data_IF_395538967393
#
_entry.id   IF_395538967393
#
_cell.length_a   1.000
_cell.length_b   1.000
_cell.length_c   1.000
_cell.angle_alpha   90.00
_cell.angle_beta   90.00
_cell.angle_gamma   90.00
#
_symmetry.space_group_name_H-M   'P 1'
#
loop_
_entity.id
_entity.type
_entity.pdbx_description
1 polymer ?
2 non-polymer ?
3 water ?
#
# COMPACT_ATOMS: atom_id res chain seq x y z
N UNK A 5 19.27 -5.66 -2.45
CA UNK A 5 20.07 -4.46 -2.28
C UNK A 5 20.41 -3.81 -3.65
N UNK A 6 19.43 -3.24 -4.39
CA UNK A 6 17.99 -3.17 -4.09
C UNK A 6 17.17 -3.96 -5.11
N UNK A 7 17.46 -5.26 -5.19
CA UNK A 7 16.72 -6.22 -6.00
C UNK A 7 15.79 -6.88 -4.98
N UNK A 8 14.51 -6.55 -5.03
CA UNK A 8 13.52 -7.08 -4.09
C UNK A 8 12.92 -8.37 -4.63
N UNK A 9 11.61 -8.57 -4.40
CA UNK A 9 10.91 -9.76 -4.88
C UNK A 9 10.62 -9.61 -6.38
N UNK A 10 11.14 -10.53 -7.19
CA UNK A 10 10.98 -10.54 -8.65
C UNK A 10 10.53 -11.94 -9.11
N UNK A 11 9.38 -12.08 -9.80
CA UNK A 11 8.39 -11.06 -10.17
C UNK A 11 7.64 -10.60 -8.93
N UNK A 12 6.95 -9.47 -9.01
CA UNK A 12 6.17 -8.99 -7.87
C UNK A 12 4.84 -9.74 -7.86
N UNK A 13 4.46 -10.28 -6.70
CA UNK A 13 3.17 -10.93 -6.50
C UNK A 13 2.47 -10.17 -5.37
N UNK A 14 1.30 -9.57 -5.65
CA UNK A 14 0.56 -8.76 -4.68
C UNK A 14 0.27 -9.49 -3.37
N UNK A 15 -0.18 -10.76 -3.44
CA UNK A 15 -0.48 -11.53 -2.24
C UNK A 15 0.77 -11.73 -1.37
N UNK A 16 1.94 -12.05 -1.98
CA UNK A 16 3.19 -12.20 -1.22
C UNK A 16 3.64 -10.84 -0.67
N UNK A 17 3.42 -9.75 -1.43
CA UNK A 17 3.76 -8.39 -0.97
C UNK A 17 2.92 -7.99 0.26
N UNK A 18 1.74 -8.62 0.44
CA UNK A 18 0.89 -8.41 1.61
C UNK A 18 1.15 -9.48 2.68
N UNK A 19 2.32 -10.16 2.66
CA UNK A 19 2.68 -11.23 3.60
C UNK A 19 1.60 -12.32 3.69
N UNK A 20 0.97 -12.65 2.55
CA UNK A 20 -0.08 -13.67 2.43
C UNK A 20 -1.26 -13.47 3.40
N UNK A 21 -1.65 -12.20 3.62
CA UNK A 21 -2.77 -11.86 4.50
C UNK A 21 -2.44 -11.95 5.99
N UNK A 22 -1.15 -12.04 6.39
CA UNK A 22 -0.75 -12.17 7.79
C UNK A 22 -0.38 -10.87 8.48
N UNK A 23 -0.40 -9.72 7.77
CA UNK A 23 0.05 -8.45 8.33
C UNK A 23 -0.76 -7.25 7.88
N UNK A 24 -0.64 -6.16 8.63
CA UNK A 24 -1.22 -4.88 8.28
C UNK A 24 -0.10 -4.02 7.71
N UNK A 25 -0.42 -3.13 6.76
CA UNK A 25 0.55 -2.22 6.15
C UNK A 25 0.08 -0.79 6.34
N UNK A 26 1.03 0.14 6.52
CA UNK A 26 0.73 1.56 6.74
C UNK A 26 1.26 2.39 5.58
N UNK A 27 0.49 3.42 5.18
CA UNK A 27 0.89 4.31 4.08
C UNK A 27 1.86 5.34 4.65
N UNK A 28 3.10 5.38 4.13
CA UNK A 28 4.15 6.29 4.60
C UNK A 28 4.58 7.37 3.61
N UNK A 29 4.29 7.21 2.31
CA UNK A 29 4.58 8.21 1.27
C UNK A 29 3.50 8.12 0.22
N UNK A 30 3.06 9.27 -0.32
CA UNK A 30 2.07 9.27 -1.40
C UNK A 30 2.16 10.55 -2.20
N UNK A 31 2.05 10.45 -3.53
CA UNK A 31 2.02 11.63 -4.39
C UNK A 31 0.58 12.18 -4.49
N UNK A 32 -0.43 11.45 -3.97
CA UNK A 32 -1.82 11.88 -3.98
C UNK A 32 -2.03 12.96 -2.89
N UNK A 33 -2.38 14.22 -3.26
CA UNK A 33 -2.61 15.27 -2.25
C UNK A 33 -3.79 14.99 -1.30
N UNK A 34 -4.71 14.07 -1.68
CA UNK A 34 -5.86 13.69 -0.86
C UNK A 34 -5.58 12.41 -0.03
N UNK A 35 -4.31 11.92 0.04
CA UNK A 35 -3.96 10.71 0.82
C UNK A 35 -4.53 10.83 2.24
N UNK A 36 -5.27 9.81 2.69
CA UNK A 36 -5.93 9.86 4.00
C UNK A 36 -4.94 9.75 5.15
N UNK A 37 -5.14 10.60 6.18
CA UNK A 37 -4.30 10.64 7.38
C UNK A 37 -4.26 9.29 8.08
N UNK A 38 -3.06 8.84 8.48
CA UNK A 38 -2.86 7.59 9.23
C UNK A 38 -3.38 6.34 8.53
N UNK A 39 -3.48 6.35 7.18
CA UNK A 39 -4.04 5.21 6.46
C UNK A 39 -3.28 3.92 6.73
N UNK A 40 -4.04 2.88 7.07
CA UNK A 40 -3.54 1.54 7.39
C UNK A 40 -4.52 0.53 6.82
N UNK A 41 -4.02 -0.57 6.25
CA UNK A 41 -4.86 -1.63 5.69
C UNK A 41 -4.55 -2.95 6.38
N UNK A 42 -5.58 -3.68 6.83
CA UNK A 42 -5.40 -4.98 7.47
C UNK A 42 -6.43 -5.98 6.94
N UNK A 43 -6.03 -7.24 6.68
CA UNK A 43 -6.98 -8.25 6.22
C UNK A 43 -8.10 -8.45 7.24
N UNK A 44 -9.34 -8.59 6.76
CA UNK A 44 -10.53 -8.77 7.59
C UNK A 44 -11.13 -10.17 7.36
N UNK A 45 -10.36 -11.10 6.78
CA UNK A 45 -10.82 -12.46 6.50
C UNK A 45 -9.85 -13.20 5.58
N UNK A 46 -10.09 -14.49 5.36
CA UNK A 46 -9.23 -15.33 4.52
C UNK A 46 -9.44 -15.04 3.04
N UNK A 47 -8.42 -15.33 2.22
CA UNK A 47 -8.49 -15.15 0.78
C UNK A 47 -9.41 -16.23 0.18
N UNK A 48 -10.53 -15.82 -0.44
CA UNK A 48 -11.50 -16.71 -1.08
C UNK A 48 -11.19 -16.67 -2.58
N UNK A 49 -10.61 -17.75 -3.13
CA UNK A 49 -10.18 -17.84 -4.53
C UNK A 49 -9.13 -16.74 -4.81
N UNK A 50 -9.51 -15.58 -5.39
CA UNK A 50 -8.60 -14.45 -5.64
C UNK A 50 -9.09 -13.17 -4.93
N UNK A 51 -10.10 -13.27 -4.03
CA UNK A 51 -10.71 -12.13 -3.33
C UNK A 51 -10.28 -12.10 -1.86
N UNK A 52 -9.88 -10.91 -1.36
CA UNK A 52 -9.44 -10.71 0.03
C UNK A 52 -10.19 -9.51 0.64
N UNK A 53 -10.94 -9.69 1.76
CA UNK A 53 -11.59 -8.54 2.40
C UNK A 53 -10.54 -7.79 3.22
N UNK A 54 -10.49 -6.46 3.09
CA UNK A 54 -9.50 -5.63 3.78
C UNK A 54 -10.18 -4.46 4.48
N UNK A 55 -9.84 -4.22 5.75
CA UNK A 55 -10.37 -3.10 6.52
C UNK A 55 -9.33 -1.99 6.48
N UNK A 56 -9.71 -0.82 5.97
CA UNK A 56 -8.83 0.34 5.92
C UNK A 56 -9.19 1.22 7.11
N UNK A 57 -8.21 1.59 7.95
CA UNK A 57 -8.42 2.48 9.10
C UNK A 57 -7.61 3.75 8.87
N UNK A 58 -8.15 4.89 9.29
CA UNK A 58 -7.54 6.21 9.07
C UNK A 58 -8.24 7.24 9.95
N UNK A 59 -7.72 8.47 9.96
CA UNK A 59 -8.36 9.56 10.70
C UNK A 59 -9.18 10.41 9.73
N UNK A 60 -10.48 10.58 10.03
CA UNK A 60 -11.41 11.41 9.26
C UNK A 60 -11.60 12.64 10.14
N UNK A 61 -10.76 13.66 9.94
CA UNK A 61 -10.73 14.82 10.82
C UNK A 61 -9.98 14.36 12.09
N UNK A 62 -10.51 14.66 13.29
CA UNK A 62 -9.87 14.22 14.54
C UNK A 62 -10.25 12.78 14.94
N UNK A 63 -11.39 12.26 14.45
CA UNK A 63 -11.85 10.91 14.80
C UNK A 63 -11.30 9.82 13.90
N UNK A 64 -11.14 8.62 14.47
CA UNK A 64 -10.73 7.44 13.71
C UNK A 64 -11.94 6.95 12.94
N UNK A 65 -11.71 6.38 11.75
CA UNK A 65 -12.78 5.86 10.91
C UNK A 65 -12.31 4.60 10.21
N UNK A 66 -13.25 3.82 9.67
CA UNK A 66 -12.92 2.58 8.98
C UNK A 66 -13.85 2.33 7.80
N UNK A 67 -13.31 1.70 6.74
CA UNK A 67 -14.06 1.32 5.54
C UNK A 67 -13.69 -0.11 5.17
N UNK A 68 -14.68 -0.90 4.75
CA UNK A 68 -14.51 -2.31 4.40
C UNK A 68 -14.43 -2.47 2.88
N UNK A 69 -13.21 -2.71 2.37
CA UNK A 69 -12.95 -2.88 0.94
C UNK A 69 -12.81 -4.35 0.56
N UNK A 70 -13.01 -4.65 -0.73
CA UNK A 70 -12.86 -5.98 -1.30
C UNK A 70 -11.71 -5.88 -2.31
N UNK A 71 -10.62 -6.64 -2.08
CA UNK A 71 -9.44 -6.64 -2.95
C UNK A 71 -9.48 -7.87 -3.84
N UNK A 72 -9.33 -7.70 -5.16
CA UNK A 72 -9.25 -8.80 -6.12
C UNK A 72 -7.81 -8.80 -6.63
N UNK A 73 -7.06 -9.89 -6.36
CA UNK A 73 -5.65 -9.99 -6.72
C UNK A 73 -5.44 -10.71 -8.05
N UNK A 74 -4.49 -10.22 -8.86
CA UNK A 74 -4.16 -10.80 -10.16
C UNK A 74 -2.68 -10.54 -10.44
N UNK A 75 -1.80 -11.47 -10.02
CA UNK A 75 -0.35 -11.31 -10.17
C UNK A 75 0.10 -10.12 -9.31
N UNK A 76 0.69 -9.10 -9.94
CA UNK A 76 1.12 -7.88 -9.26
C UNK A 76 -0.02 -6.87 -9.12
N UNK A 77 -1.16 -7.07 -9.83
CA UNK A 77 -2.28 -6.13 -9.83
C UNK A 77 -3.28 -6.36 -8.71
N UNK A 78 -3.90 -5.26 -8.24
CA UNK A 78 -4.89 -5.25 -7.17
C UNK A 78 -6.03 -4.32 -7.59
N UNK A 79 -7.28 -4.82 -7.56
CA UNK A 79 -8.48 -4.03 -7.85
C UNK A 79 -9.25 -3.95 -6.54
N UNK A 80 -9.30 -2.76 -5.92
CA UNK A 80 -9.99 -2.54 -4.64
C UNK A 80 -11.35 -1.90 -4.90
N UNK A 81 -12.43 -2.45 -4.30
CA UNK A 81 -13.78 -1.91 -4.48
C UNK A 81 -14.49 -1.64 -3.15
N UNK A 82 -15.26 -0.55 -3.12
CA UNK A 82 -16.08 -0.12 -1.98
C UNK A 82 -17.29 0.60 -2.57
N UNK A 83 -18.49 0.00 -2.46
CA UNK A 83 -19.71 0.60 -3.03
C UNK A 83 -19.54 0.78 -4.54
N UNK A 84 -19.70 2.02 -5.05
CA UNK A 84 -19.53 2.33 -6.47
C UNK A 84 -18.08 2.74 -6.83
N UNK A 85 -17.16 2.79 -5.84
CA UNK A 85 -15.77 3.19 -6.06
C UNK A 85 -14.92 1.98 -6.47
N UNK A 86 -14.02 2.17 -7.44
CA UNK A 86 -13.08 1.15 -7.91
C UNK A 86 -11.71 1.81 -8.06
N UNK A 87 -10.67 1.24 -7.43
CA UNK A 87 -9.30 1.74 -7.51
C UNK A 87 -8.42 0.62 -8.03
N UNK A 88 -7.70 0.87 -9.13
CA UNK A 88 -6.80 -0.11 -9.75
C UNK A 88 -5.36 0.24 -9.40
N UNK A 89 -4.63 -0.73 -8.83
CA UNK A 89 -3.23 -0.57 -8.43
C UNK A 89 -2.38 -1.70 -8.99
N UNK A 90 -1.07 -1.44 -9.06
CA UNK A 90 -0.08 -2.44 -9.41
C UNK A 90 1.06 -2.29 -8.42
N UNK A 91 1.47 -3.39 -7.77
CA UNK A 91 2.59 -3.37 -6.83
C UNK A 91 3.81 -3.42 -7.74
N UNK A 92 4.49 -2.27 -7.91
CA UNK A 92 5.64 -2.14 -8.83
C UNK A 92 6.99 -2.51 -8.20
N UNK A 93 7.07 -2.51 -6.87
CA UNK A 93 8.27 -2.92 -6.14
C UNK A 93 7.84 -3.56 -4.84
N UNK A 94 8.48 -4.66 -4.46
CA UNK A 94 8.22 -5.34 -3.20
C UNK A 94 9.57 -5.76 -2.65
N UNK A 95 9.86 -5.44 -1.38
CA UNK A 95 11.16 -5.76 -0.81
C UNK A 95 11.36 -7.26 -0.61
N UNK A 96 12.63 -7.66 -0.40
CA UNK A 96 13.04 -9.06 -0.25
C UNK A 96 12.21 -9.89 0.74
N UNK A 97 11.87 -9.32 1.91
CA UNK A 97 11.13 -10.01 2.97
C UNK A 97 9.68 -9.52 3.08
N UNK A 98 9.17 -8.78 2.09
CA UNK A 98 7.81 -8.24 2.08
C UNK A 98 7.57 -7.29 3.26
N UNK A 99 8.60 -6.51 3.63
CA UNK A 99 8.54 -5.55 4.73
C UNK A 99 7.98 -4.20 4.27
N UNK A 100 8.03 -3.96 2.96
CA UNK A 100 7.52 -2.75 2.34
C UNK A 100 7.34 -2.95 0.85
N UNK A 101 6.47 -2.14 0.25
CA UNK A 101 6.24 -2.18 -1.18
C UNK A 101 5.83 -0.82 -1.73
N UNK A 102 6.00 -0.64 -3.04
CA UNK A 102 5.68 0.60 -3.73
C UNK A 102 4.60 0.27 -4.76
N UNK A 103 3.49 1.01 -4.74
CA UNK A 103 2.36 0.80 -5.65
C UNK A 103 2.21 1.94 -6.64
N UNK A 104 1.70 1.62 -7.83
CA UNK A 104 1.35 2.60 -8.86
C UNK A 104 -0.17 2.60 -8.88
N UNK A 105 -0.81 3.73 -8.55
CA UNK A 105 -2.28 3.84 -8.57
C UNK A 105 -2.64 4.24 -10.01
N UNK A 106 -3.26 3.32 -10.76
CA UNK A 106 -3.57 3.53 -12.18
C UNK A 106 -4.75 4.49 -12.38
N UNK A 107 -4.49 5.67 -12.97
CA UNK A 107 -5.50 6.70 -13.26
C UNK A 107 -4.96 7.70 -14.31
N UNK A 108 -5.73 8.76 -14.66
CA UNK A 108 -5.33 9.77 -15.67
C UNK A 108 -3.89 10.26 -15.42
N UNK A 109 -3.61 10.67 -14.17
CA UNK A 109 -2.28 11.05 -13.70
C UNK A 109 -1.91 10.06 -12.59
N UNK A 110 -1.14 8.99 -12.91
CA UNK A 110 -0.84 7.97 -11.90
C UNK A 110 -0.14 8.46 -10.63
N UNK A 111 -0.58 7.96 -9.46
CA UNK A 111 0.05 8.29 -8.18
C UNK A 111 0.93 7.13 -7.74
N UNK A 112 1.92 7.41 -6.88
CA UNK A 112 2.85 6.41 -6.37
C UNK A 112 2.80 6.42 -4.85
N UNK A 113 2.74 5.24 -4.22
CA UNK A 113 2.62 5.10 -2.77
C UNK A 113 3.65 4.15 -2.21
N UNK A 114 4.15 4.42 -0.99
CA UNK A 114 5.03 3.51 -0.26
C UNK A 114 4.25 3.00 0.94
N UNK A 115 4.19 1.68 1.10
CA UNK A 115 3.52 1.00 2.20
C UNK A 115 4.54 0.15 2.94
N UNK A 116 4.46 0.10 4.27
CA UNK A 116 5.37 -0.73 5.07
C UNK A 116 4.64 -1.43 6.19
N UNK A 117 5.24 -2.53 6.68
CA UNK A 117 4.66 -3.31 7.77
C UNK A 117 4.43 -2.44 8.98
N UNK A 118 3.24 -2.53 9.58
CA UNK A 118 2.96 -1.82 10.82
C UNK A 118 3.81 -2.44 11.95
N UNK A 119 4.17 -3.74 11.82
CA UNK A 119 5.03 -4.45 12.78
C UNK A 119 6.51 -4.02 12.70
N UNK A 120 6.91 -3.24 11.68
CA UNK A 120 8.29 -2.79 11.52
C UNK A 120 8.98 -3.63 10.47
N UNK A 121 10.01 -3.07 9.84
CA UNK A 121 10.76 -3.76 8.79
C UNK A 121 12.25 -3.53 8.93
N UNK A 122 13.04 -4.31 8.19
CA UNK A 122 14.50 -4.18 8.18
C UNK A 122 14.86 -2.86 7.50
N UNK A 123 15.75 -2.06 8.13
CA UNK A 123 16.18 -0.75 7.63
C UNK A 123 16.62 -0.78 6.17
N UNK A 124 17.45 -1.76 5.79
CA UNK A 124 17.96 -1.92 4.42
C UNK A 124 16.81 -2.08 3.40
N UNK A 125 15.76 -2.82 3.77
CA UNK A 125 14.60 -3.02 2.89
C UNK A 125 13.75 -1.76 2.81
N UNK A 126 13.52 -1.11 3.97
CA UNK A 126 12.76 0.15 4.04
C UNK A 126 13.47 1.22 3.19
N UNK A 127 14.82 1.25 3.23
CA UNK A 127 15.61 2.18 2.42
C UNK A 127 15.42 1.93 0.92
N UNK A 128 15.36 0.65 0.49
CA UNK A 128 15.15 0.30 -0.92
C UNK A 128 13.78 0.79 -1.40
N UNK A 129 12.74 0.64 -0.57
CA UNK A 129 11.40 1.10 -0.92
C UNK A 129 11.38 2.63 -1.06
N UNK A 130 12.02 3.34 -0.10
CA UNK A 130 12.12 4.81 -0.13
C UNK A 130 12.80 5.25 -1.43
N UNK A 131 13.92 4.61 -1.78
CA UNK A 131 14.66 4.89 -3.01
C UNK A 131 13.80 4.70 -4.25
N UNK A 132 13.07 3.57 -4.33
CA UNK A 132 12.20 3.27 -5.47
C UNK A 132 11.05 4.28 -5.59
N UNK A 133 10.47 4.72 -4.45
CA UNK A 133 9.40 5.73 -4.42
C UNK A 133 9.94 7.07 -4.94
N UNK A 134 11.12 7.50 -4.44
CA UNK A 134 11.74 8.76 -4.86
C UNK A 134 11.99 8.79 -6.38
N UNK A 135 12.43 7.65 -6.95
CA UNK A 135 12.68 7.54 -8.39
C UNK A 135 11.38 7.69 -9.19
N UNK A 136 10.32 6.97 -8.80
CA UNK A 136 9.03 7.02 -9.49
C UNK A 136 8.30 8.34 -9.30
N UNK A 137 8.45 9.00 -8.13
CA UNK A 137 7.81 10.29 -7.86
C UNK A 137 8.35 11.38 -8.80
N UNK A 138 9.67 11.34 -9.08
CA UNK A 138 10.38 12.24 -10.00
C UNK A 138 9.98 13.72 -9.92
N UNK A 139 10.41 14.40 -8.85
CA UNK A 139 10.16 15.82 -8.65
C UNK A 139 8.73 16.23 -8.26
N UNK A 140 7.81 15.27 -8.01
CA UNK A 140 6.44 15.60 -7.62
C UNK A 140 6.36 15.76 -6.12
N UNK A 141 5.33 16.46 -5.64
CA UNK A 141 5.13 16.67 -4.21
C UNK A 141 4.73 15.35 -3.55
N UNK A 142 5.11 15.17 -2.28
CA UNK A 142 4.80 13.95 -1.53
C UNK A 142 4.12 14.26 -0.21
N UNK A 143 3.16 13.40 0.18
CA UNK A 143 2.41 13.50 1.43
C UNK A 143 2.98 12.46 2.39
N UNK A 144 2.82 12.70 3.71
CA UNK A 144 3.35 11.87 4.79
C UNK A 144 2.20 11.52 5.75
N UNK A 145 1.29 10.60 5.33
CA UNK A 145 0.11 10.28 6.15
C UNK A 145 0.36 9.70 7.54
N UNK A 146 1.50 9.01 7.74
CA UNK A 146 1.83 8.41 9.03
C UNK A 146 2.23 9.42 10.12
N UNK A 147 2.55 10.67 9.75
CA UNK A 147 2.93 11.71 10.70
C UNK A 147 1.73 12.53 11.22
N UNK A 148 0.50 12.23 10.79
CA UNK A 148 -0.70 13.01 11.12
C UNK A 148 -1.34 12.67 12.47
N UNK A 149 -0.57 12.79 13.57
CA UNK A 149 -1.02 12.53 14.95
C UNK A 149 -1.75 11.18 15.03
N UNK A 150 -1.06 10.13 14.56
CA UNK A 150 -1.57 8.77 14.47
C UNK A 150 -1.31 7.96 15.76
X LIG B 1 -11.59 5.31 1.86
X LIG B 1 -12.40 6.07 1.28
X LIG B 1 -11.89 4.29 2.50
X LIG B 1 -10.10 5.66 1.77
X LIG B 1 -9.46 5.18 0.46
X LIG B 1 -8.54 3.97 0.66
X LIG B 1 -8.52 3.03 -0.56
X LIG B 1 -7.91 1.67 -0.25
X LIG B 1 -6.67 1.42 -1.11
X LIG B 1 -5.67 0.50 -0.40
X LIG B 1 -4.85 -0.14 -1.33
X LIG B 1 -3.80 -0.97 -0.92
X LIG B 1 -3.53 -1.19 0.43
X LIG B 1 -2.32 -2.13 0.60
X LIG B 1 -2.27 -2.71 2.02
X LIG B 1 -3.15 -3.95 2.13
X LIG B 1 -2.46 -5.05 2.95
X LIG B 1 -3.41 -6.22 3.19
#
# INVERSE_FOLDING_TARGET
DSESDCTGSEPVDAFQAFSEGKEAYVLVRSTDPKARDCLKGEPAGEKQDNTLPVMMTFKNGTDWASTDWTFTLDGAKVTATLGNLTQNREVVYDSQSHHCHVDKVEKEVPDYEMWMLDAGGLEVEVECCRQKLEELASGRNQMYPHLKDC
PAM C1 O1 O2 C2 C3 C4 C5 C6 C7 C8 C9 C10 C11 C12 C13 C14 C15 C16
#
